data_IF_798089761611
#
_entry.id   IF_798089761611
#
_cell.length_a   1.000
_cell.length_b   1.000
_cell.length_c   1.000
_cell.angle_alpha   90.00
_cell.angle_beta   90.00
_cell.angle_gamma   90.00
#
_symmetry.space_group_name_H-M   'P 1'
#
loop_
_entity.id
_entity.type
_entity.pdbx_description
1 polymer ?
#
# COMPACT_ATOMS: atom_id res chain seq x y z
N UNK A 1 -20.81 -3.72 8.43
CA UNK A 1 -20.03 -2.13 9.71
C UNK A 1 -20.32 -3.05 10.80
N UNK A 2 -18.78 -3.05 11.22
CA UNK A 2 -18.86 -3.33 13.11
C UNK A 2 -19.35 -2.67 13.66
N UNK A 3 -20.58 -3.36 14.94
CA UNK A 3 -20.93 -2.31 15.90
C UNK A 3 -20.60 -1.72 16.91
N UNK A 4 -20.47 -0.40 17.13
CA UNK A 4 -19.37 0.26 18.05
C UNK A 4 -19.23 -0.57 19.39
N UNK A 5 -18.12 -1.13 19.69
CA UNK A 5 -18.37 -1.58 21.33
C UNK A 5 -18.84 -0.21 22.37
N UNK A 6 -19.80 -0.93 23.45
CA UNK A 6 -20.28 -0.26 24.57
C UNK A 6 -18.78 0.40 25.48
N UNK A 7 -19.42 1.03 26.33
CA UNK A 7 -17.92 1.67 27.10
C UNK A 7 -17.77 0.42 28.09
N UNK A 8 -18.64 -0.49 28.50
CA UNK A 8 -18.56 -1.56 29.32
C UNK A 8 -17.82 -2.64 28.33
N UNK A 9 -18.03 -2.61 27.13
CA UNK A 9 -16.88 -3.74 26.62
C UNK A 9 -15.65 -3.49 26.18
N UNK A 10 -15.46 -1.90 26.09
CA UNK A 10 -14.04 -1.36 26.02
C UNK A 10 -13.10 -1.45 27.29
N UNK A 11 -13.85 -1.18 28.62
CA UNK A 11 -13.26 -1.87 29.89
C UNK A 11 -12.88 -3.14 30.20
N UNK A 12 -14.08 -4.01 29.81
CA UNK A 12 -13.81 -5.44 30.08
C UNK A 12 -12.44 -5.85 29.26
N UNK A 13 -12.62 -5.34 27.81
CA UNK A 13 -11.63 -5.87 27.28
C UNK A 13 -9.69 -5.53 27.31
N UNK A 14 -10.08 -3.75 27.81
CA UNK A 14 -9.03 -3.19 27.92
C UNK A 14 -8.20 -3.99 29.63
N UNK A 15 -9.27 -4.38 30.60
CA UNK A 15 -8.86 -5.04 31.59
C UNK A 15 -7.93 -6.21 31.23
N UNK A 16 -8.50 -7.22 30.42
CA UNK A 16 -8.18 -8.21 29.98
C UNK A 16 -6.43 -8.28 29.37
N UNK A 17 -6.24 -6.66 28.42
CA UNK A 17 -5.07 -6.71 28.03
C UNK A 17 -4.09 -5.73 29.29
N UNK A 18 -4.25 -5.37 29.79
CA UNK A 18 -3.43 -5.05 31.27
C UNK A 18 -3.50 -6.29 31.95
N UNK A 19 -4.05 -6.93 32.60
CA UNK A 19 -4.17 -8.22 33.30
C UNK A 19 -3.59 -9.66 33.19
N UNK A 20 -4.56 -10.14 31.92
CA UNK A 20 -4.18 -11.55 31.47
C UNK A 20 -3.14 -12.04 31.22
N UNK A 21 -2.58 -13.54 31.44
CA UNK A 21 -1.72 -13.76 31.08
C UNK A 21 -2.08 -15.17 30.11
N UNK A 22 -3.28 -15.29 29.77
CA UNK A 22 -3.34 -16.19 28.98
C UNK A 22 -3.42 -15.93 27.39
N UNK A 23 -2.55 -15.95 26.68
CA UNK A 23 -2.65 -15.46 25.50
C UNK A 23 -3.76 -15.48 24.27
N UNK A 24 -4.56 -16.18 24.34
CA UNK A 24 -5.17 -16.41 23.71
C UNK A 24 -7.02 -15.29 24.19
N UNK A 25 -6.60 -15.18 25.30
CA UNK A 25 -7.65 -14.02 25.66
C UNK A 25 -7.34 -12.71 25.20
N UNK A 26 -5.88 -12.38 25.24
CA UNK A 26 -5.03 -11.03 24.86
C UNK A 26 -5.13 -11.16 23.40
N UNK A 27 -5.11 -12.00 22.56
CA UNK A 27 -5.60 -12.04 21.19
C UNK A 27 -6.94 -11.53 21.09
N UNK A 28 -8.02 -12.39 21.36
CA UNK A 28 -9.46 -12.08 21.40
C UNK A 28 -9.87 -10.54 21.75
N UNK A 29 -9.67 -10.23 22.96
CA UNK A 29 -9.56 -8.78 23.30
C UNK A 29 -9.02 -7.70 22.43
N UNK A 30 -7.72 -8.07 21.96
CA UNK A 30 -7.16 -7.03 20.67
C UNK A 30 -7.59 -6.60 19.93
N UNK A 31 -7.98 -8.12 19.07
CA UNK A 31 -8.96 -8.15 18.12
C UNK A 31 -9.97 -7.76 17.95
N UNK A 32 -11.15 -7.78 19.23
CA UNK A 32 -11.89 -6.75 19.48
C UNK A 32 -12.07 -5.08 19.31
N UNK A 33 -10.92 -5.02 20.00
CA UNK A 33 -10.86 -3.86 19.88
C UNK A 33 -10.03 -3.06 18.48
N UNK A 34 -9.18 -3.79 17.79
CA UNK A 34 -8.98 -3.29 16.23
C UNK A 34 -9.93 -3.00 15.55
N UNK A 35 -10.93 -4.12 15.71
CA UNK A 35 -12.09 -4.41 14.68
C UNK A 35 -13.16 -3.19 15.22
N UNK A 36 -13.08 -2.69 16.05
CA UNK A 36 -14.22 -1.62 17.00
C UNK A 36 -14.55 -0.86 15.95
N UNK A 37 -14.05 -0.14 15.21
CA UNK A 37 -14.19 1.77 14.65
C UNK A 37 -14.33 2.30 15.79
N UNK A 38 -14.23 2.14 16.72
CA UNK A 38 -14.69 2.86 17.73
C UNK A 38 -13.16 3.67 18.71
N UNK A 39 -12.87 5.32 17.94
CA UNK A 39 -12.00 5.97 18.72
C UNK A 39 -11.15 5.58 20.15
N UNK A 40 -12.06 5.78 21.37
CA UNK A 40 -11.75 5.06 22.86
C UNK A 40 -11.10 3.61 22.73
N UNK A 41 -11.74 2.98 22.00
CA UNK A 41 -11.33 1.53 22.52
C UNK A 41 -9.90 1.51 21.07
N UNK A 42 -9.74 2.01 19.81
CA UNK A 42 -9.00 1.84 19.75
C UNK A 42 -7.55 2.60 20.81
N UNK A 43 -8.20 4.11 21.00
CA UNK A 43 -6.61 4.44 21.84
C UNK A 43 -6.38 3.25 23.43
N UNK A 44 -7.52 2.66 23.82
CA UNK A 44 -7.16 1.26 24.68
C UNK A 44 -6.28 0.48 24.15
N UNK A 45 -6.28 0.18 23.17
CA UNK A 45 -5.45 -0.75 22.15
C UNK A 45 -3.81 0.09 21.91
N UNK A 46 -4.02 1.16 21.85
CA UNK A 46 -2.61 2.04 21.19
C UNK A 46 -1.85 2.38 22.40
N UNK A 47 -2.52 2.30 23.96
CA UNK A 47 -2.13 2.31 24.58
C UNK A 47 -1.05 0.99 25.57
N UNK A 48 -1.08 -0.48 25.21
CA UNK A 48 -0.88 -1.44 25.36
C UNK A 48 0.19 -1.44 23.97
N UNK A 49 -0.29 -1.59 22.90
CA UNK A 49 0.46 -1.90 22.31
C UNK A 49 2.24 -1.35 21.83
N UNK A 50 2.22 0.11 22.68
CA UNK A 50 3.44 0.82 23.19
C UNK A 50 4.60 0.00 24.01
N UNK A 51 3.98 -0.36 24.78
CA UNK A 51 4.76 -1.70 25.55
C UNK A 51 4.96 -3.07 25.10
N UNK A 52 6.79 -3.05 25.02
CA UNK A 52 6.98 -4.42 24.65
C UNK A 52 6.83 -5.41 26.29
N UNK A 53 6.43 -5.46 27.05
CA UNK A 53 6.15 -6.43 28.31
C UNK A 53 4.66 -6.96 27.65
N UNK A 54 3.54 -6.09 27.09
CA UNK A 54 2.45 -6.45 26.40
C UNK A 54 3.04 -7.36 24.85
N UNK A 55 3.79 -6.89 24.23
CA UNK A 55 4.09 -7.45 22.69
C UNK A 55 4.27 -8.56 23.30
N UNK A 56 5.34 -8.89 24.70
CA UNK A 56 6.13 -10.32 24.93
C UNK A 56 4.92 -11.42 25.71
N UNK A 57 3.80 -10.83 25.82
CA UNK A 57 2.54 -11.73 26.27
C UNK A 57 1.76 -11.85 25.07
N UNK A 58 1.18 -11.31 23.94
CA UNK A 58 0.90 -11.35 22.88
C UNK A 58 1.15 -11.86 21.94
N UNK A 59 2.56 -12.05 22.16
CA UNK A 59 3.75 -12.93 20.75
C UNK A 59 4.78 -13.76 21.83
N UNK A 60 4.94 -14.82 21.17
CA UNK A 60 6.66 -15.41 21.58
C UNK A 60 7.52 -14.89 20.90
N UNK A 61 7.74 -13.90 21.48
CA UNK A 61 9.20 -13.26 20.65
C UNK A 61 10.48 -13.85 20.75
N UNK A 62 10.69 -15.24 21.46
CA UNK A 62 11.79 -15.81 21.47
C UNK A 62 11.85 -16.57 20.40
N UNK A 63 10.66 -17.33 19.58
CA UNK A 63 10.36 -17.64 18.77
C UNK A 63 10.24 -17.13 17.64
N UNK A 64 11.34 -16.88 16.45
CA UNK A 64 10.92 -16.29 14.88
C UNK A 64 9.90 -16.17 14.59
N UNK A 65 9.65 -17.80 14.33
CA UNK A 65 8.26 -18.37 13.80
C UNK A 65 6.65 -17.79 14.36
N UNK A 66 6.69 -17.16 15.47
CA UNK A 66 5.45 -16.50 16.27
C UNK A 66 5.62 -15.57 16.50
N UNK A 67 7.35 -14.39 16.32
CA UNK A 67 7.55 -13.47 17.17
C UNK A 67 6.73 -11.92 16.54
N UNK A 68 5.75 -12.31 15.68
CA UNK A 68 4.89 -11.42 15.59
C UNK A 68 3.41 -11.76 14.75
N UNK A 69 3.41 -12.80 15.13
CA UNK A 69 1.83 -13.62 14.48
C UNK A 69 0.46 -12.78 14.93
N UNK A 70 0.51 -12.91 16.26
CA UNK A 70 -0.73 -11.88 16.81
C UNK A 70 -0.56 -10.35 16.71
N UNK A 71 0.63 -9.83 16.84
CA UNK A 71 0.57 -8.66 15.73
C UNK A 71 -0.03 -8.09 14.80
N UNK A 72 0.44 -9.41 14.07
CA UNK A 72 0.04 -9.58 12.44
C UNK A 72 -1.43 -9.37 12.43
N UNK A 73 -2.45 -10.24 13.03
CA UNK A 73 -3.45 -10.61 12.90
C UNK A 73 -4.19 -9.20 13.50
N UNK A 74 -3.92 -8.19 14.53
CA UNK A 74 -3.88 -7.21 15.37
C UNK A 74 -3.79 -5.93 14.27
N UNK A 75 -2.81 -5.62 13.35
CA UNK A 75 -2.58 -4.84 12.33
C UNK A 75 -3.31 -5.30 10.95
N UNK A 76 -4.03 -6.88 11.10
CA UNK A 76 -4.83 -7.31 9.69
C UNK A 76 -6.18 -6.71 10.06
N UNK A 77 -6.61 -7.01 11.13
CA UNK A 77 -7.64 -6.25 11.97
C UNK A 77 -8.03 -4.84 11.97
N UNK A 78 -7.08 -3.98 11.97
CA UNK A 78 -6.93 -2.95 11.66
C UNK A 78 -6.87 -2.26 10.40
N UNK A 79 -6.12 -2.90 9.66
CA UNK A 79 -6.35 -3.20 7.80
C UNK A 79 -7.61 -2.64 7.21
N UNK A 80 -8.22 -4.04 7.80
CA UNK A 80 -9.41 -4.34 7.35
C UNK A 80 -10.45 -3.41 7.62
N UNK A 81 -10.33 -2.74 9.06
CA UNK A 81 -11.05 -1.47 9.26
C UNK A 81 -10.63 -0.52 9.95
N UNK A 82 -10.30 0.20 8.80
CA UNK A 82 -9.40 1.27 9.02
C UNK A 82 -10.41 2.50 8.92
N UNK A 83 -9.89 3.15 10.07
CA UNK A 83 -10.35 4.53 10.78
C UNK A 83 -10.18 5.89 10.45
N UNK A 84 -9.56 7.39 10.56
CA UNK A 84 -8.86 8.26 11.13
C UNK A 84 -8.02 8.08 12.79
N UNK A 85 -8.80 7.41 13.43
CA UNK A 85 -8.50 6.74 14.76
C UNK A 85 -7.50 5.51 14.78
N UNK A 86 -7.23 5.15 13.41
CA UNK A 86 -6.31 3.95 12.87
C UNK A 86 -4.93 4.41 12.64
N UNK A 87 -5.28 5.60 11.98
CA UNK A 87 -4.25 6.43 11.45
C UNK A 87 -3.21 7.02 12.50
N UNK A 88 -4.15 7.68 13.29
CA UNK A 88 -3.62 8.13 14.98
C UNK A 88 -2.66 7.22 15.81
N UNK A 89 -2.98 6.22 15.76
CA UNK A 89 -2.46 4.62 16.76
C UNK A 89 -1.34 4.45 15.85
N UNK A 90 -1.55 4.30 14.73
CA UNK A 90 -0.02 3.79 13.66
C UNK A 90 0.80 4.79 13.66
N UNK A 91 0.49 6.13 13.75
CA UNK A 91 1.46 7.74 13.95
C UNK A 91 1.57 7.17 15.34
N UNK A 92 1.24 6.82 16.69
CA UNK A 92 1.50 7.09 17.86
C UNK A 92 2.34 5.77 18.18
N UNK A 93 2.36 4.45 17.64
CA UNK A 93 2.52 3.54 18.06
C UNK A 93 4.85 3.61 17.18
N UNK A 94 4.16 4.26 15.97
CA UNK A 94 5.53 4.57 15.05
C UNK A 94 6.75 5.03 15.72
N UNK A 95 6.94 5.92 16.68
CA UNK A 95 7.58 6.63 17.30
C UNK A 95 8.13 5.60 18.76
N UNK A 96 7.35 4.81 18.74
CA UNK A 96 8.15 3.84 19.65
C UNK A 96 9.23 2.80 19.76
N UNK A 97 10.36 2.73 20.46
CA UNK A 97 11.14 1.93 20.40
C UNK A 97 11.18 0.30 20.60
N UNK A 98 10.37 0.40 21.60
CA UNK A 98 9.89 -1.21 21.82
C UNK A 98 8.85 -1.93 20.77
N UNK A 99 8.35 -1.10 20.11
CA UNK A 99 7.70 -1.42 18.81
C UNK A 99 8.19 -1.66 17.40
N UNK A 100 9.20 -0.45 17.15
CA UNK A 100 9.94 -0.36 15.98
C UNK A 100 12.04 -1.08 15.90
N UNK A 101 11.95 -1.77 17.43
CA UNK A 101 12.78 -3.03 17.15
C UNK A 101 12.82 -4.26 16.15
N UNK A 102 11.58 -4.51 16.07
CA UNK A 102 11.59 -5.59 15.26
C UNK A 102 10.63 -4.95 13.76
N UNK A 103 12.13 -5.11 12.65
CA UNK A 103 11.48 -4.36 11.44
C UNK A 103 10.07 -5.19 10.60
N UNK A 104 10.03 -6.10 10.86
CA UNK A 104 8.69 -6.58 10.11
C UNK A 104 7.35 -6.34 11.13
N UNK A 105 7.48 -5.87 12.06
CA UNK A 105 6.15 -4.73 12.78
C UNK A 105 6.08 -3.44 12.47
N UNK A 106 6.91 -3.00 11.78
CA UNK A 106 7.41 -1.60 10.73
C UNK A 106 6.21 -2.23 9.28
N UNK A 107 6.91 -3.12 8.88
CA UNK A 107 5.44 -3.53 7.31
C UNK A 107 4.61 -3.54 7.78
N UNK A 108 3.83 -4.04 9.43
CA UNK A 108 2.64 -4.42 9.99
C UNK A 108 1.71 -2.99 9.91
N UNK A 109 2.67 -2.35 10.47
CA UNK A 109 2.05 -0.81 10.62
C UNK A 109 1.68 0.24 9.33
N UNK A 110 2.94 0.18 8.38
CA UNK A 110 2.77 0.52 7.19
C UNK A 110 1.73 0.23 6.01
N UNK A 111 1.46 -1.23 6.97
CA UNK A 111 -0.29 -1.31 5.87
C UNK A 111 -1.17 -1.43 6.94
N UNK A 112 -1.24 -0.96 7.84
CA UNK A 112 -2.55 -0.48 8.39
C UNK A 112 -2.41 1.11 8.09
N UNK A 113 -1.22 1.71 7.98
CA UNK A 113 -1.39 3.20 8.12
C UNK A 113 -1.82 3.17 5.91
N UNK A 114 -1.48 2.71 5.40
CA UNK A 114 -1.72 2.82 4.12
C UNK A 114 -3.16 2.35 3.84
N UNK A 115 -4.33 1.47 4.42
CA UNK A 115 -5.26 1.18 4.91
C UNK A 115 -6.23 2.40 5.29
N UNK A 116 -5.70 3.59 5.73
CA UNK A 116 -6.55 4.91 5.81
C UNK A 116 -6.50 5.42 4.85
N UNK A 117 -7.90 5.94 4.10
CA UNK A 117 -7.87 6.67 3.36
C UNK A 117 -8.94 8.03 3.51
N UNK A 118 -8.56 9.20 2.77
CA UNK A 118 -6.94 9.66 2.79
C UNK A 118 -5.56 9.23 3.37
N UNK A 119 -4.21 9.65 3.18
CA UNK A 119 -3.37 9.48 3.63
C UNK A 119 -3.20 10.76 4.44
N UNK A 120 -3.01 11.02 6.03
CA UNK A 120 -2.89 11.98 6.62
C UNK A 120 -1.56 12.94 6.26
N UNK A 121 -1.14 14.24 6.67
CA UNK A 121 0.08 14.39 6.44
C UNK A 121 1.16 13.56 6.95
N UNK A 122 0.63 13.32 8.32
CA UNK A 122 1.56 13.16 8.86
C UNK A 122 2.38 11.49 8.78
N UNK A 123 0.85 10.55 8.55
CA UNK A 123 1.66 9.29 7.37
C UNK A 123 2.04 9.70 6.05
N UNK A 124 2.33 10.60 5.53
CA UNK A 124 2.56 10.76 4.29
C UNK A 124 4.53 10.88 4.85
N UNK A 125 4.75 11.79 5.93
CA UNK A 125 5.94 11.82 6.37
C UNK A 125 6.78 10.57 7.11
N UNK A 126 6.00 9.71 7.88
CA UNK A 126 5.93 8.36 7.62
C UNK A 126 6.44 7.77 6.85
N UNK A 127 5.88 7.53 5.28
CA UNK A 127 6.34 7.25 4.56
C UNK A 127 7.07 7.57 3.93
N UNK A 128 8.00 8.30 3.89
CA UNK A 128 8.94 9.41 3.15
C UNK A 128 10.42 9.15 4.19
N UNK A 129 10.32 8.96 5.38
CA UNK A 129 11.16 8.43 6.25
C UNK A 129 11.41 7.59 6.10
N UNK A 130 10.29 5.93 6.20
CA UNK A 130 10.74 5.13 6.15
C UNK A 130 10.82 4.60 4.30
N UNK A 131 10.91 5.62 3.64
CA UNK A 131 10.96 4.91 2.42
C UNK A 131 12.47 5.05 2.23
N UNK A 132 13.33 6.11 2.73
CA UNK A 132 14.43 6.27 3.15
C UNK A 132 15.46 5.43 4.05
N UNK A 133 15.16 4.89 4.35
CA UNK A 133 15.03 3.45 5.36
C UNK A 133 14.82 2.07 5.40
N UNK A 134 15.19 2.08 4.11
CA UNK A 134 14.99 0.73 3.50
C UNK A 134 13.45 0.01 2.90
N UNK A 135 12.44 0.88 3.42
CA UNK A 135 10.77 0.38 2.76
C UNK A 135 10.40 0.81 1.43
N UNK A 136 10.72 1.18 0.71
CA UNK A 136 10.88 1.96 -0.73
C UNK A 136 10.11 0.77 -1.13
N UNK A 137 10.20 -0.41 -1.15
CA UNK A 137 9.60 -1.48 -2.12
C UNK A 137 8.67 -1.85 -1.27
N UNK A 138 8.18 -1.91 0.12
CA UNK A 138 7.25 -2.08 0.59
C UNK A 138 6.13 -1.09 0.69
N UNK A 139 6.71 0.42 0.91
CA UNK A 139 5.79 1.62 0.48
C UNK A 139 5.47 1.63 -1.05
N UNK A 140 5.91 1.56 -2.04
CA UNK A 140 5.54 1.98 -3.14
C UNK A 140 3.94 1.13 -3.78
N UNK A 141 4.05 -0.10 -3.06
CA UNK A 141 2.59 -0.60 -3.26
C UNK A 141 1.54 -0.18 -2.68
N UNK A 142 1.44 -0.11 -1.62
CA UNK A 142 1.17 0.69 -0.62
C UNK A 142 0.67 2.00 -0.99
N UNK A 143 1.43 2.79 -1.29
CA UNK A 143 1.09 4.47 -1.91
C UNK A 143 -0.10 4.78 -3.02
N UNK A 144 0.52 3.35 -3.59
CA UNK A 144 -0.37 3.23 -4.87
C UNK A 144 -2.04 2.67 -4.46
N UNK A 145 -2.09 1.55 -3.51
CA UNK A 145 -2.85 1.37 -2.51
C UNK A 145 -4.04 2.55 -2.23
N UNK A 146 -3.68 3.47 -2.18
CA UNK A 146 -4.34 4.59 -1.06
C UNK A 146 -4.58 5.35 -2.05
N UNK A 147 -4.07 5.68 -3.58
CA UNK A 147 -5.17 6.44 -4.47
C UNK A 147 -5.04 8.12 -4.01
N UNK A 148 -4.87 8.50 -2.76
CA UNK A 148 -5.14 9.84 -2.34
C UNK A 148 -4.11 10.63 -2.87
N UNK A 149 -4.40 12.02 -2.93
CA UNK A 149 -3.21 12.81 -3.95
C UNK A 149 -1.89 12.97 -2.89
N UNK A 150 -1.75 13.04 -1.15
CA UNK A 150 -1.03 12.54 -0.72
C UNK A 150 -0.11 11.46 -0.81
N UNK A 151 -0.87 10.46 -0.84
CA UNK A 151 0.45 8.92 -0.95
C UNK A 151 0.84 9.18 -2.36
N UNK A 152 -0.01 9.23 -3.48
CA UNK A 152 0.68 9.58 -5.04
C UNK A 152 1.78 10.45 -4.74
N UNK A 153 1.24 11.86 -4.40
CA UNK A 153 3.09 12.46 -4.36
C UNK A 153 4.14 11.63 -3.41
N UNK A 154 3.92 11.15 -2.11
CA UNK A 154 4.91 10.38 -1.92
C UNK A 154 5.49 9.57 -2.62
N UNK A 155 4.63 8.40 -3.35
CA UNK A 155 4.62 8.15 -4.56
C UNK A 155 5.87 8.41 -5.72
N UNK A 156 5.49 9.38 -6.39
CA UNK A 156 5.62 10.20 -7.43
C UNK A 156 7.47 10.86 -6.76
N UNK A 157 7.58 11.16 -5.57
CA UNK A 157 8.66 11.63 -4.81
C UNK A 157 10.21 10.73 -4.52
N UNK A 158 9.32 9.42 -4.64
CA UNK A 158 9.50 8.04 -4.42
C UNK A 158 10.62 7.78 -5.76
N UNK A 159 10.30 7.96 -6.95
CA UNK A 159 10.33 7.31 -8.33
C UNK A 159 11.34 8.24 -8.67
N UNK A 160 10.73 9.34 -8.56
CA UNK A 160 12.01 10.92 -8.78
C UNK A 160 13.04 11.06 -8.21
N UNK A 161 13.22 10.25 -7.00
CA UNK A 161 14.05 10.74 -6.44
C UNK A 161 15.47 9.83 -6.53
N UNK A 162 17.13 10.74 -6.24
CA UNK A 162 17.80 9.75 -6.07
C UNK A 162 18.65 8.78 -5.67
N UNK A 163 17.83 8.55 -3.89
CA UNK A 163 17.88 7.97 -2.81
C UNK A 163 17.50 6.02 -3.29
N UNK A 164 17.08 6.05 -4.64
CA UNK A 164 16.64 4.51 -5.06
C UNK A 164 17.31 4.59 -6.09
N UNK A 165 17.99 3.15 -5.99
CA UNK A 165 18.70 2.62 -7.24
C UNK A 165 17.83 2.67 -8.41
N UNK A 166 18.37 2.65 -9.53
CA UNK A 166 17.02 2.87 -10.67
C UNK A 166 16.83 1.33 -11.47
N UNK A 167 17.89 0.58 -10.82
CA UNK A 167 16.56 -1.08 -11.18
C UNK A 167 15.54 -1.50 -9.99
N UNK A 168 16.25 -0.85 -8.98
CA UNK A 168 14.48 -0.85 -7.83
C UNK A 168 13.56 -0.36 -7.84
N UNK A 169 13.64 0.72 -8.82
CA UNK A 169 12.54 1.76 -8.72
C UNK A 169 11.77 0.82 -9.67
N UNK A 170 12.23 0.26 -10.93
CA UNK A 170 11.81 -0.71 -12.00
C UNK A 170 11.32 -1.51 -11.48
N UNK A 171 11.17 -2.32 -10.66
CA UNK A 171 10.87 -3.58 -9.99
C UNK A 171 9.69 -3.25 -9.21
N UNK A 172 9.79 -2.22 -8.71
CA UNK A 172 8.49 -1.22 -7.69
C UNK A 172 7.40 -0.73 -8.56
N UNK A 173 7.84 -0.22 -9.82
CA UNK A 173 7.01 0.11 -10.82
C UNK A 173 6.31 -0.93 -11.41
N UNK A 174 6.86 -2.16 -12.02
CA UNK A 174 6.33 -3.35 -12.09
C UNK A 174 5.44 -4.07 -11.30
N UNK A 175 6.09 -3.93 -9.54
CA UNK A 175 4.98 -4.65 -8.90
C UNK A 175 3.61 -3.86 -8.23
N UNK A 176 3.98 -2.19 -8.26
CA UNK A 176 2.98 -1.64 -8.00
C UNK A 176 2.26 -0.88 -8.86
N UNK A 177 2.44 -0.31 -10.14
CA UNK A 177 1.63 0.07 -10.82
C UNK A 177 0.36 -1.05 -11.65
N UNK A 178 1.17 -2.22 -12.06
CA UNK A 178 0.81 -3.59 -12.59
C UNK A 178 -0.70 -3.76 -12.03
N UNK A 179 -0.95 -3.98 -10.89
CA UNK A 179 -2.17 -4.41 -10.17
C UNK A 179 -3.36 -3.53 -10.22
N UNK A 180 -2.56 -2.30 -10.62
CA UNK A 180 -3.90 -1.13 -10.48
C UNK A 180 -3.73 -0.24 -12.04
N UNK A 181 -3.22 -0.44 -13.09
CA UNK A 181 -2.83 0.09 -14.52
C UNK A 181 -4.24 0.58 -14.97
N UNK A 182 -5.53 -0.18 -14.63
CA UNK A 182 -6.71 0.65 -14.37
C UNK A 182 -7.62 1.56 -14.25
N UNK A 183 -6.88 2.11 -12.83
CA UNK A 183 -6.96 3.57 -12.25
C UNK A 183 -6.51 4.40 -12.53
N UNK A 184 -7.37 5.46 -12.72
CA UNK A 184 -6.92 6.54 -13.46
C UNK A 184 -6.31 7.61 -12.79
N UNK A 185 -6.45 7.98 -11.05
CA UNK A 185 -5.80 8.43 -10.19
C UNK A 185 -3.95 7.20 -10.52
N UNK A 186 -3.47 6.44 -10.69
CA UNK A 186 -2.09 5.42 -11.03
C UNK A 186 -1.67 5.79 -12.61
N UNK A 187 -2.61 6.34 -13.54
CA UNK A 187 -2.38 6.52 -14.72
C UNK A 187 -2.03 7.72 -14.80
N UNK A 188 -2.61 8.67 -13.94
CA UNK A 188 -2.27 10.57 -14.05
C UNK A 188 -0.69 10.82 -13.45
N UNK A 189 -0.55 9.62 -12.20
CA UNK A 189 0.83 10.20 -11.08
C UNK A 189 2.02 9.18 -12.92
N UNK A 190 1.98 8.39 -13.04
CA UNK A 190 2.55 8.02 -14.35
C UNK A 190 2.60 8.39 -15.77
N UNK A 191 1.66 9.34 -15.80
CA UNK A 191 1.75 10.75 -17.14
C UNK A 191 2.80 11.41 -16.47
N UNK A 192 3.08 12.03 -15.20
CA UNK A 192 3.52 13.10 -14.65
C UNK A 192 5.02 12.90 -14.20
N UNK A 193 4.69 11.55 -13.92
CA UNK A 193 6.62 10.61 -14.02
C UNK A 193 7.32 10.65 -15.30
N UNK A 194 6.50 10.59 -16.64
CA UNK A 194 6.93 10.54 -18.12
C UNK A 194 7.29 12.16 -18.36
N UNK A 195 6.81 12.93 -17.60
CA UNK A 195 7.39 14.41 -18.02
C UNK A 195 8.44 14.64 -17.19
N UNK A 196 9.13 13.82 -16.15
CA UNK A 196 10.07 14.56 -15.54
C UNK A 196 11.70 14.03 -15.65
N UNK A 197 11.99 14.51 -16.95
CA UNK A 197 13.17 13.37 -17.31
C UNK A 197 14.02 12.56 -16.51
N UNK A 198 13.22 11.07 -16.09
CA UNK A 198 13.60 10.45 -15.62
C UNK A 198 14.64 9.76 -16.30
N UNK A 199 15.62 8.50 -16.07
CA UNK A 199 16.46 7.66 -16.67
C UNK A 199 15.67 6.66 -17.45
N UNK A 200 16.12 6.42 -19.12
CA UNK A 200 15.20 5.73 -19.91
C UNK A 200 14.98 4.46 -19.37
N UNK A 201 15.86 3.71 -18.75
CA UNK A 201 14.96 2.48 -17.65
C UNK A 201 14.14 2.39 -17.22
N UNK A 202 13.93 3.79 -16.67
CA UNK A 202 12.73 3.87 -15.34
C UNK A 202 11.72 4.68 -15.88
N UNK A 203 12.01 5.28 -16.91
CA UNK A 203 10.50 6.09 -17.96
C UNK A 203 10.03 4.97 -18.66
N UNK A 204 10.80 3.81 -19.48
CA UNK A 204 10.40 2.75 -19.88
C UNK A 204 9.81 1.93 -19.14
N UNK A 205 9.93 1.23 -18.24
CA UNK A 205 9.11 0.61 -17.23
C UNK A 205 7.86 0.89 -16.62
N UNK A 206 7.83 2.21 -16.76
CA UNK A 206 6.41 2.82 -16.77
C UNK A 206 5.89 2.76 -17.81
N UNK A 207 5.95 3.05 -18.79
CA UNK A 207 5.48 2.76 -20.45
C UNK A 207 5.21 1.03 -20.48
N UNK A 208 6.11 0.19 -19.77
CA UNK A 208 5.49 -1.26 -20.23
C UNK A 208 5.06 -1.60 -19.08
N UNK A 209 5.26 -1.41 -17.85
CA UNK A 209 3.87 -1.43 -16.98
C UNK A 209 2.37 -1.16 -17.04
N UNK A 210 2.81 0.17 -18.06
CA UNK A 210 0.94 0.17 -18.15
C UNK A 210 0.60 -0.83 -19.48
N UNK A 211 1.56 -0.53 -20.88
CA UNK A 211 1.16 -0.75 -21.90
C UNK A 211 1.04 -2.35 -22.43
N UNK A 212 1.94 -3.06 -21.64
CA UNK A 212 2.42 -4.44 -21.94
C UNK A 212 2.20 -5.30 -20.26
N UNK A 213 2.49 -6.56 -20.71
CA UNK A 213 2.63 -7.87 -19.35
C UNK A 213 4.09 -9.00 -19.87
N UNK A 214 4.82 -8.44 -19.51
CA UNK A 214 6.18 -9.60 -19.47
C UNK A 214 6.24 -9.97 -18.26
N UNK A 215 5.69 -11.18 -17.36
CA UNK A 215 5.64 -11.61 -16.35
C UNK A 215 6.96 -12.33 -16.36
N UNK A 216 7.29 -12.73 -17.11
CA UNK A 216 8.51 -13.58 -16.84
C UNK A 216 10.35 -13.32 -17.30
N UNK A 217 9.90 -11.96 -17.36
CA UNK A 217 10.89 -10.92 -17.37
C UNK A 217 11.54 -10.05 -15.74
N UNK A 218 9.65 -9.46 -15.70
CA UNK A 218 9.84 -8.99 -14.54
C UNK A 218 9.89 -9.53 -13.36
N UNK A 219 9.07 -10.66 -12.91
CA UNK A 219 9.08 -11.66 -11.61
C UNK A 219 9.96 -13.00 -11.76
N UNK A 220 10.43 -13.37 -13.10
CA UNK A 220 11.54 -14.64 -12.73
C UNK A 220 10.67 -15.53 -12.70
N UNK A 221 10.52 -16.77 -12.30
CA UNK A 221 9.91 -17.78 -12.05
C UNK A 221 9.29 -17.81 -10.68
N UNK A 222 8.33 -16.49 -10.40
CA UNK A 222 7.14 -17.20 -9.55
C UNK A 222 6.32 -17.69 -9.74
N UNK A 223 6.05 -18.28 -9.13
CA UNK A 223 4.50 -19.37 -8.55
C UNK A 223 3.42 -18.39 -9.04
N UNK A 224 3.20 -17.27 -8.78
CA UNK A 224 2.32 -16.67 -8.34
C UNK A 224 2.52 -15.13 -8.89
N UNK A 225 2.78 -14.82 -9.82
CA UNK A 225 3.60 -13.23 -10.74
C UNK A 225 2.05 -12.17 -10.47
N UNK A 226 2.25 -11.35 -10.33
CA UNK A 226 0.79 -10.26 -10.43
C UNK A 226 0.36 -10.13 -11.64
N UNK A 227 -0.97 -10.13 -12.20
CA UNK A 227 -1.68 -10.24 -13.24
C UNK A 227 -2.45 -8.60 -13.19
N UNK A 228 -2.21 -8.44 -14.27
CA UNK A 228 -2.96 -7.03 -14.84
C UNK A 228 -4.31 -7.51 -14.50
N UNK A 229 -5.08 -6.37 -14.27
CA UNK A 229 -6.49 -6.30 -14.63
C UNK A 229 -6.69 -5.77 -15.76
N UNK A 230 -8.01 -6.20 -16.47
CA UNK A 230 -8.39 -6.23 -17.54
C UNK A 230 -9.11 -5.18 -18.09
N UNK A 231 -8.36 -4.73 -18.95
CA UNK A 231 -8.74 -2.88 -19.83
C UNK A 231 -10.47 -2.44 -18.91
N UNK A 232 -11.35 -3.46 -19.99
CA UNK A 232 -12.86 -3.37 -19.61
C UNK A 232 -13.08 -2.94 -18.38
N UNK A 233 -12.51 -3.25 -17.01
CA UNK A 233 -12.96 -2.89 -15.55
C UNK A 233 -12.27 -1.40 -15.45
N UNK A 234 -11.84 -0.75 -16.51
CA UNK A 234 -11.29 0.25 -15.63
C UNK A 234 -12.86 1.27 -16.04
N UNK A 235 -12.65 2.59 -15.60
CA UNK A 235 -13.72 3.29 -15.95
C UNK A 235 -13.74 3.84 -17.20
N UNK A 236 -14.73 5.01 -17.80
CA UNK A 236 -14.45 5.06 -18.99
C UNK A 236 -13.53 6.83 -19.18
N UNK A 237 -13.40 7.15 -18.23
CA UNK A 237 -12.61 8.61 -17.72
C UNK A 237 -10.77 7.84 -17.98
N UNK A 238 -10.66 6.73 -17.10
CA UNK A 238 -9.83 6.10 -17.20
C UNK A 238 -9.09 5.82 -18.68
N UNK A 239 -9.90 5.03 -19.44
CA UNK A 239 -9.50 4.71 -20.83
C UNK A 239 -9.37 5.75 -21.61
N UNK A 240 -10.15 6.67 -21.41
CA UNK A 240 -10.15 8.31 -22.66
C UNK A 240 -8.52 8.74 -22.05
N UNK A 241 -8.36 8.97 -20.88
CA UNK A 241 -7.14 9.19 -20.54
C UNK A 241 -6.14 8.65 -20.95
N UNK A 242 -5.96 7.11 -21.02
CA UNK A 242 -5.00 6.05 -21.61
C UNK A 242 -5.01 6.36 -23.03
N UNK A 243 -5.88 6.47 -23.54
CA UNK A 243 -6.08 6.60 -25.52
C UNK A 243 -4.83 7.89 -25.53
N UNK A 244 -5.44 8.96 -24.65
CA UNK A 244 -4.66 10.15 -24.58
C UNK A 244 -3.37 9.94 -24.51
N UNK A 245 -3.00 9.31 -23.41
CA UNK A 245 -1.54 9.25 -22.89
C UNK A 245 -0.83 8.53 -24.28
N UNK A 246 -1.21 7.17 -24.96
CA UNK A 246 -0.86 6.73 -25.83
C UNK A 246 -0.47 7.41 -27.15
N UNK A 247 -1.54 8.25 -27.39
CA UNK A 247 -1.69 9.09 -28.67
C UNK A 247 -0.04 9.79 -28.33
N UNK A 248 0.15 10.83 -27.12
CA UNK A 248 1.12 11.70 -27.03
C UNK A 248 2.35 10.60 -27.12
N UNK A 249 2.46 9.70 -26.33
CA UNK A 249 3.59 8.76 -26.46
C UNK A 249 4.51 8.31 -27.49
N UNK A 250 3.38 7.91 -28.56
CA UNK A 250 3.49 7.88 -30.17
C UNK A 250 3.87 8.90 -30.91
N UNK A 251 3.75 10.00 -30.67
CA UNK A 251 3.92 11.00 -31.23
C UNK A 251 5.51 11.58 -30.61
N UNK A 252 5.66 11.28 -29.67
CA UNK A 252 7.06 11.66 -28.83
C UNK A 252 8.42 10.63 -29.26
N UNK A 253 9.22 10.37 -28.75
CA UNK A 253 10.48 9.01 -28.84
C UNK A 253 10.25 8.04 -27.82
N UNK A 254 9.68 7.49 -28.21
CA UNK A 254 9.09 5.84 -27.72
C UNK A 254 10.09 5.02 -28.27
N UNK A 255 10.61 4.12 -27.58
CA UNK A 255 11.55 3.04 -28.04
C UNK A 255 10.76 1.79 -29.47
N UNK A 256 11.12 1.50 -29.60
CA UNK A 256 11.30 0.82 -30.92
C UNK A 256 10.10 -0.39 -29.97
N UNK A 257 10.80 -1.11 -29.40
CA UNK A 257 10.11 -2.49 -28.62
C UNK A 257 8.70 -1.81 -27.97
N UNK A 258 8.58 -0.37 -27.45
CA UNK A 258 6.89 -0.01 -26.87
C UNK A 258 5.92 0.55 -27.41
N UNK A 259 6.79 0.57 -29.16
CA UNK A 259 5.95 1.02 -30.53
C UNK A 259 4.41 0.38 -30.64
N UNK A 260 4.74 -1.45 -29.97
CA UNK A 260 3.46 -2.31 -30.74
C UNK A 260 2.79 -2.53 -29.49
N UNK A 261 3.43 -2.70 -28.20
CA UNK A 261 2.42 -2.97 -26.82
C UNK A 261 1.61 -1.49 -26.65
N UNK A 262 2.20 -0.75 -27.29
CA UNK A 262 1.36 1.27 -27.19
C UNK A 262 -0.03 1.13 -27.57
N UNK A 263 0.46 0.74 -29.52
CA UNK A 263 -0.42 0.48 -30.15
C UNK A 263 -1.37 -0.34 -30.00
N UNK A 264 -1.21 -1.02 -29.32
CA UNK A 264 -2.28 -2.85 -29.05
C UNK A 264 -3.60 -2.58 -28.18
N UNK A 265 -2.28 -1.97 -27.02
CA UNK A 265 -3.45 -1.33 -26.21
C UNK A 265 -4.35 -0.36 -26.51
N UNK A 266 -3.52 0.68 -27.00
CA UNK A 266 -4.39 1.83 -27.55
C UNK A 266 -5.94 1.22 -28.32
N UNK A 267 -5.79 0.13 -29.45
CA UNK A 267 -6.53 -0.31 -30.60
C UNK A 267 -7.60 -0.80 -29.39
N UNK A 268 -7.13 -1.79 -28.47
CA UNK A 268 -8.09 -2.66 -27.08
C UNK A 268 -9.05 -1.82 -26.99
N UNK A 269 -8.26 -0.66 -26.05
CA UNK A 269 -9.25 0.36 -25.23
C UNK A 269 -10.23 1.19 -26.20
N UNK A 270 -9.90 1.39 -27.76
CA UNK A 270 -10.64 2.09 -28.74
C UNK A 270 -11.83 1.32 -28.65
N UNK A 271 -11.70 0.24 -28.92
CA UNK A 271 -12.48 -1.13 -28.86
C UNK A 271 -13.76 -1.11 -28.01
N UNK A 272 -13.24 -0.84 -26.66
CA UNK A 272 -13.87 -1.38 -25.42
C UNK A 272 -15.00 0.25 -25.56
N UNK A 273 -14.36 1.28 -26.02
CA UNK A 273 -15.13 2.55 -25.59
C UNK A 273 -16.01 2.91 -26.51
N UNK A 274 -15.77 2.04 -27.52
CA UNK A 274 -17.10 2.13 -29.08
C UNK A 274 -18.05 1.01 -28.63
N UNK A 275 -18.17 -0.24 -27.59
CA UNK A 275 -18.78 -0.72 -27.17
C UNK A 275 -19.91 -0.28 -26.02
N UNK A 276 -19.47 0.64 -25.10
CA UNK A 276 -19.73 1.22 -24.01
C UNK A 276 -21.28 1.79 -24.75
N UNK A 277 -22.25 1.47 -24.15
CA UNK A 277 -23.27 2.83 -24.10
C UNK A 277 -23.06 4.05 -23.69
N UNK A 278 -23.51 5.00 -24.38
CA UNK A 278 -24.02 6.35 -24.06
C UNK A 278 -24.63 6.62 -23.13
#
# INVERSE_FOLDING_TARGET
MAEPLSPSEIARHTGILNESRDTDQLVASALALAASEDPPALLALGRVLRHGEFLNRLDDTANPSSEIRNVARVFGALADHPTPATGRLCELIYVEPEFSEIPSRINLLLAALAAVHPVTPRGADIFRETSQDEYAEVNAPLLLKNESPLALQVFDELISGDWVEDYVKVDMLHRSVLPRRTRLPVLEVCALLLERGLPPEVRDAIIETVFDYDSRLWFGPAMYPPEPPAWHTATTEALEFLVGLATRLQSGNLSGALQEPVQATREEVQNILQSRPR
#
